data_IF_745663768538
#
_entry.id   IF_745663768538
#
_cell.length_a   1.000
_cell.length_b   1.000
_cell.length_c   1.000
_cell.angle_alpha   90.00
_cell.angle_beta   90.00
_cell.angle_gamma   90.00
#
_symmetry.space_group_name_H-M   'P 1'
#
loop_
_entity.id
_entity.type
_entity.pdbx_description
1 polymer ?
#
# COMPACT_ATOMS: atom_id res chain seq x y z
N UNK A 1 -18.14 -10.47 -14.06
CA UNK A 1 -17.27 -10.26 -13.10
C UNK A 1 -17.03 -8.46 -12.82
N UNK A 2 -17.39 -8.64 -11.45
CA UNK A 2 -17.36 -7.16 -10.78
C UNK A 2 -16.06 -6.84 -9.42
N UNK A 3 -15.50 -5.62 -9.30
CA UNK A 3 -14.57 -5.82 -8.74
C UNK A 3 -14.77 -4.38 -7.91
N UNK A 4 -14.92 -4.43 -6.33
CA UNK A 4 -14.40 -3.12 -5.85
C UNK A 4 -13.43 -3.10 -4.56
N UNK A 5 -12.60 -2.02 -4.02
CA UNK A 5 -11.54 -1.82 -3.76
C UNK A 5 -11.98 -1.41 -2.06
N UNK A 6 -13.66 -1.31 -1.71
CA UNK A 6 -13.21 -0.96 -0.60
C UNK A 6 -15.84 -1.81 -0.30
N UNK A 7 -16.09 -2.14 0.94
CA UNK A 7 -17.15 -2.43 1.16
C UNK A 7 -18.05 -0.59 0.08
N UNK A 8 -17.74 0.15 0.42
CA UNK A 8 -17.92 1.36 0.32
C UNK A 8 -17.93 2.32 -0.80
N UNK A 9 -17.03 1.76 -1.91
CA UNK A 9 -16.59 2.26 -3.36
C UNK A 9 -17.29 2.27 -4.49
N UNK A 10 -18.45 1.28 -3.87
CA UNK A 10 -18.91 0.30 -5.18
C UNK A 10 -18.67 -0.65 -6.11
N UNK A 11 -19.36 -1.70 -6.61
CA UNK A 11 -18.79 -2.65 -7.78
C UNK A 11 -18.81 -2.08 -8.99
N UNK A 12 -17.47 -2.58 -9.70
CA UNK A 12 -17.54 -2.06 -11.54
C UNK A 12 -16.89 -3.54 -11.62
N UNK A 13 -17.44 -3.29 -12.85
CA UNK A 13 -17.75 -4.51 -13.97
C UNK A 13 -16.17 -4.18 -14.52
N UNK A 14 -15.42 -5.46 -14.26
CA UNK A 14 -13.95 -5.58 -14.93
C UNK A 14 -13.98 -6.91 -16.29
N UNK A 15 -14.81 -7.63 -16.52
CA UNK A 15 -15.12 -8.48 -17.55
C UNK A 15 -16.24 -9.11 -17.12
N UNK A 16 -16.37 -9.92 -18.48
CA UNK A 16 -17.70 -10.56 -19.11
C UNK A 16 -17.55 -12.26 -19.23
N UNK A 17 -17.86 -13.32 -18.40
CA UNK A 17 -17.95 -14.44 -19.28
C UNK A 17 -18.75 -14.96 -19.69
N UNK A 18 -18.91 -15.46 -20.52
CA UNK A 18 -20.21 -16.15 -21.40
C UNK A 18 -20.97 -17.02 -20.41
N UNK A 19 -22.37 -16.78 -20.47
CA UNK A 19 -23.07 -17.76 -19.43
C UNK A 19 -23.25 -19.22 -19.83
N UNK A 20 -23.35 -19.97 -19.38
CA UNK A 20 -23.01 -21.26 -19.42
C UNK A 20 -24.89 -22.21 -20.25
N UNK A 21 -25.74 -20.98 -20.26
CA UNK A 21 -26.88 -21.38 -20.68
C UNK A 21 -27.77 -21.41 -19.30
N UNK A 22 -29.36 -22.01 -19.84
CA UNK A 22 -30.00 -22.63 -18.69
C UNK A 22 -29.79 -24.11 -18.12
N UNK A 23 -29.23 -23.83 -16.89
CA UNK A 23 -28.93 -25.18 -15.47
C UNK A 23 -29.30 -25.09 -14.01
N UNK A 24 -30.04 -26.62 -14.37
CA UNK A 24 -30.00 -26.50 -13.00
C UNK A 24 -28.85 -26.64 -11.75
N UNK A 25 -28.19 -26.68 -12.54
CA UNK A 25 -26.69 -26.85 -11.28
C UNK A 25 -26.02 -25.78 -11.74
N UNK A 26 -25.23 -25.10 -10.69
CA UNK A 26 -24.30 -24.24 -10.30
C UNK A 26 -23.27 -24.17 -11.64
N UNK A 27 -22.82 -23.27 -12.39
CA UNK A 27 -21.96 -23.52 -13.28
C UNK A 27 -20.28 -22.30 -12.52
N UNK A 28 -19.24 -23.07 -13.01
CA UNK A 28 -17.98 -22.73 -12.43
C UNK A 28 -17.73 -21.87 -13.29
N UNK A 29 -16.99 -20.23 -13.23
CA UNK A 29 -16.54 -19.59 -14.21
C UNK A 29 -15.78 -19.40 -13.74
N UNK A 30 -14.38 -19.21 -14.61
CA UNK A 30 -13.25 -18.73 -14.55
C UNK A 30 -12.96 -17.39 -15.12
N UNK A 31 -12.29 -16.31 -14.14
CA UNK A 31 -12.30 -15.05 -14.64
C UNK A 31 -10.66 -14.92 -14.27
N UNK A 32 -9.80 -14.22 -14.93
CA UNK A 32 -8.25 -13.50 -14.69
C UNK A 32 -8.18 -12.17 -14.71
N UNK A 33 -8.55 -11.48 -13.08
CA UNK A 33 -7.71 -10.08 -13.13
C UNK A 33 -6.46 -9.76 -13.18
N UNK A 34 -6.11 -8.92 -14.91
CA UNK A 34 -4.97 -8.50 -14.81
C UNK A 34 -4.60 -7.16 -14.20
N UNK A 35 -5.39 -6.52 -13.81
CA UNK A 35 -4.93 -5.53 -13.34
C UNK A 35 -5.48 -5.21 -12.36
N UNK A 36 -5.51 -6.50 -10.86
CA UNK A 36 -5.86 -6.72 -9.68
C UNK A 36 -4.75 -6.34 -8.63
N UNK A 37 -3.38 -6.35 -9.24
CA UNK A 37 -2.14 -5.80 -8.37
C UNK A 37 -2.02 -4.37 -8.98
N UNK A 38 -2.45 -3.83 -10.00
CA UNK A 38 -2.03 -2.50 -10.42
C UNK A 38 -3.21 -1.41 -9.14
N UNK A 39 -3.82 -1.70 -8.17
CA UNK A 39 -5.07 -1.08 -7.78
C UNK A 39 -4.47 -0.74 -6.62
N UNK A 40 -3.19 -1.54 -6.00
CA UNK A 40 -2.26 -0.38 -5.19
C UNK A 40 -3.04 -0.94 -3.83
N UNK A 41 -3.75 -1.90 -3.31
CA UNK A 41 -4.58 -2.52 -2.40
C UNK A 41 -4.13 -3.81 -2.67
N UNK A 42 -3.96 -4.70 -0.95
CA UNK A 42 -3.80 -5.34 -0.13
C UNK A 42 -5.43 -6.38 -0.22
N UNK A 43 -6.57 -5.59 -0.43
CA UNK A 43 -7.69 -6.39 -0.32
C UNK A 43 -8.37 -5.96 -1.06
N UNK A 44 -8.90 -7.02 -2.30
CA UNK A 44 -9.87 -6.54 -3.36
C UNK A 44 -11.59 -7.55 -2.71
N UNK A 45 -12.02 -7.03 -3.47
CA UNK A 45 -13.50 -7.54 -3.37
C UNK A 45 -14.14 -7.87 -4.64
N UNK A 46 -14.50 -8.95 -4.98
CA UNK A 46 -14.93 -9.65 -6.09
C UNK A 46 -16.46 -10.68 -5.69
N UNK A 47 -17.53 -9.97 -7.03
CA UNK A 47 -18.44 -10.67 -7.08
C UNK A 47 -18.88 -11.32 -8.45
N UNK A 48 -20.01 -11.91 -8.25
CA UNK A 48 -20.21 -12.31 -10.14
C UNK A 48 -21.81 -11.71 -9.33
N UNK A 49 -21.49 -10.68 -11.09
CA UNK A 49 -23.33 -10.46 -11.47
C UNK A 49 -23.53 -11.48 -13.18
N UNK A 50 -24.92 -12.12 -12.69
CA UNK A 50 -25.51 -13.20 -14.06
C UNK A 50 -26.84 -12.19 -14.24
N UNK A 51 -27.09 -12.27 -15.38
CA UNK A 51 -28.10 -11.13 -15.95
C UNK A 51 -28.31 -12.40 -17.28
N UNK A 52 -29.85 -12.66 -17.05
CA UNK A 52 -30.98 -13.53 -17.67
C UNK A 52 -31.28 -12.46 -18.53
N UNK A 53 -31.94 -13.95 -19.83
CA UNK A 53 -32.25 -13.35 -20.92
C UNK A 53 -32.94 -12.35 -20.91
N UNK A 54 -34.03 -12.21 -19.82
CA UNK A 54 -34.98 -11.52 -19.63
C UNK A 54 -34.87 -10.09 -18.52
N UNK A 55 -33.28 -9.82 -18.50
CA UNK A 55 -32.91 -8.80 -17.68
C UNK A 55 -32.54 -8.92 -16.25
N UNK A 56 -33.37 -10.25 -15.89
CA UNK A 56 -33.21 -10.67 -14.18
C UNK A 56 -32.18 -10.71 -13.85
N UNK A 57 -31.63 -9.96 -13.03
CA UNK A 57 -30.05 -9.79 -12.33
C UNK A 57 -30.00 -10.75 -10.58
N UNK A 58 -28.80 -11.47 -10.99
CA UNK A 58 -28.45 -12.70 -9.83
C UNK A 58 -27.29 -12.15 -9.60
N UNK A 59 -26.73 -12.15 -7.94
CA UNK A 59 -25.44 -11.60 -7.28
C UNK A 59 -25.54 -12.55 -6.46
N UNK A 60 -23.44 -13.27 -7.00
CA UNK A 60 -23.24 -13.98 -5.99
C UNK A 60 -22.80 -13.27 -4.64
N UNK A 61 -22.70 -13.83 -3.34
CA UNK A 61 -21.72 -13.44 -1.96
C UNK A 61 -20.50 -12.54 -2.91
N UNK A 62 -20.20 -12.04 -2.03
CA UNK A 62 -18.93 -11.36 -2.48
C UNK A 62 -17.67 -11.76 -1.62
N UNK A 63 -16.77 -12.58 -2.36
CA UNK A 63 -15.55 -12.61 -2.26
C UNK A 63 -14.40 -11.62 -2.00
N UNK A 64 -13.81 -11.76 -0.78
CA UNK A 64 -12.64 -11.40 -0.71
C UNK A 64 -11.06 -11.99 -0.58
N UNK A 65 -10.49 -10.97 -1.31
CA UNK A 65 -9.12 -11.80 -1.72
C UNK A 65 -7.98 -10.17 -1.06
N UNK A 66 -7.64 -11.10 0.14
CA UNK A 66 -6.18 -10.58 0.67
C UNK A 66 -4.88 -11.27 0.28
N UNK A 67 -3.59 -10.14 -0.18
CA UNK A 67 -2.62 -10.42 -0.06
C UNK A 67 -1.68 -9.68 0.32
N UNK A 68 -0.08 -10.45 1.28
CA UNK A 68 0.46 -9.21 1.82
C UNK A 68 1.34 -8.57 0.99
N UNK A 69 1.28 -7.79 0.85
CA UNK A 69 1.82 -6.33 0.10
C UNK A 69 3.51 -7.04 0.33
N UNK A 70 4.19 -7.40 -0.90
CA UNK A 70 5.77 -7.87 -1.14
C UNK A 70 6.32 -7.11 -1.31
N UNK A 71 5.38 -5.29 -0.75
CA UNK A 71 5.87 -3.92 -1.09
C UNK A 71 7.21 -4.13 0.15
N UNK A 72 8.27 -4.42 -0.11
CA UNK A 72 9.58 -4.22 0.87
C UNK A 72 9.94 -2.81 0.12
N UNK A 73 9.58 -1.56 0.50
CA UNK A 73 10.29 -0.61 0.02
C UNK A 73 11.30 -0.56 0.76
N UNK A 74 12.90 -0.79 -0.71
CA UNK A 74 13.75 -0.86 0.52
C UNK A 74 14.16 0.64 0.46
N UNK A 75 13.90 1.10 1.89
CA UNK A 75 14.11 2.56 2.36
C UNK A 75 15.73 2.28 2.97
N UNK A 76 16.49 3.42 2.59
CA UNK A 76 18.01 3.56 2.47
C UNK A 76 17.79 5.13 3.62
N UNK A 77 18.97 5.28 4.59
CA UNK A 77 19.06 6.08 5.21
C UNK A 77 20.68 5.90 4.95
N UNK A 78 21.03 7.54 4.67
CA UNK A 78 22.68 7.95 4.45
C UNK A 78 23.22 8.95 4.84
N UNK A 79 24.30 9.64 5.31
CA UNK A 79 24.81 8.60 6.19
C UNK A 79 24.31 7.90 7.32
N UNK A 80 24.91 6.88 7.36
CA UNK A 80 24.33 6.12 8.93
C UNK A 80 25.38 5.28 9.54
N UNK A 81 25.93 5.62 10.40
CA UNK A 81 26.29 6.91 11.41
C UNK A 81 26.34 8.39 10.81
N UNK A 82 25.37 9.39 10.88
CA UNK A 82 25.45 10.97 10.62
C UNK A 82 25.77 11.27 11.69
N UNK A 83 27.13 12.71 11.02
CA UNK A 83 27.73 13.90 12.05
C UNK A 83 26.80 14.67 11.92
N UNK A 84 26.65 14.99 13.44
CA UNK A 84 25.87 16.71 13.33
C UNK A 84 26.48 17.80 12.48
N UNK A 85 25.57 18.17 11.77
CA UNK A 85 25.57 18.75 10.88
C UNK A 85 25.88 18.54 9.34
N UNK A 86 25.62 17.20 8.91
CA UNK A 86 25.25 16.46 7.92
C UNK A 86 24.30 16.85 7.10
N UNK A 87 24.06 16.69 5.91
CA UNK A 87 23.03 16.20 4.61
C UNK A 87 22.16 14.62 5.28
N UNK A 88 21.36 14.47 6.02
CA UNK A 88 20.71 13.20 5.70
C UNK A 88 19.90 12.83 4.52
N UNK A 89 20.39 12.18 3.90
CA UNK A 89 19.26 11.87 2.42
C UNK A 89 18.59 9.99 2.76
N UNK A 90 17.33 10.39 2.27
CA UNK A 90 16.48 8.72 2.44
C UNK A 90 15.90 8.68 1.31
N UNK A 91 16.42 7.38 0.93
CA UNK A 91 16.37 6.68 -0.43
C UNK A 91 14.85 5.84 -0.48
N UNK A 92 13.99 5.81 -1.07
CA UNK A 92 12.98 5.12 -1.28
C UNK A 92 13.42 4.11 -2.53
N UNK A 93 13.64 2.81 -2.83
CA UNK A 93 13.78 1.81 -3.67
C UNK A 93 12.53 2.01 -4.70
N UNK A 94 11.29 1.61 -3.86
CA UNK A 94 9.88 1.43 -4.98
C UNK A 94 9.14 2.49 -3.94
N UNK A 95 8.16 3.13 -4.81
CA UNK A 95 7.12 4.55 -4.10
C UNK A 95 6.11 4.06 -3.98
N UNK A 96 5.86 4.41 -2.36
CA UNK A 96 3.98 3.65 -2.45
C UNK A 96 3.15 4.61 -2.96
N UNK A 97 1.62 4.15 -2.56
CA UNK A 97 0.57 4.38 -3.27
C UNK A 97 0.69 5.69 -2.64
N UNK A 98 -0.26 6.90 -3.49
CA UNK A 98 -0.63 8.48 -2.79
C UNK A 98 -1.13 8.24 -1.50
N UNK A 99 -0.53 9.35 -0.44
CA UNK A 99 -0.75 9.41 0.96
C UNK A 99 0.02 8.57 1.86
N UNK A 100 1.41 7.90 1.56
CA UNK A 100 2.39 7.94 2.12
C UNK A 100 3.56 8.43 2.75
N UNK A 101 3.65 8.56 3.88
CA UNK A 101 4.67 9.47 4.61
C UNK A 101 5.76 8.39 5.38
N UNK A 102 6.54 9.57 5.16
CA UNK A 102 7.86 8.98 6.53
C UNK A 102 7.89 9.53 7.96
N UNK A 103 8.16 9.04 9.07
CA UNK A 103 8.09 9.78 10.08
C UNK A 103 9.51 8.98 10.67
N UNK A 104 10.01 10.59 11.56
CA UNK A 104 11.27 9.69 12.53
C UNK A 104 10.52 10.06 13.46
N UNK A 105 11.16 8.75 14.27
CA UNK A 105 11.12 8.59 15.72
C UNK A 105 12.40 8.46 16.51
N UNK A 106 12.11 9.51 17.97
CA UNK A 106 13.23 9.03 19.03
C UNK A 106 13.56 8.17 19.32
N UNK A 107 14.48 7.88 20.69
CA UNK A 107 14.68 6.77 21.54
C UNK A 107 13.13 6.39 21.98
N UNK A 108 12.75 7.50 22.82
CA UNK A 108 11.42 7.32 23.69
C UNK A 108 9.93 6.80 22.62
N UNK A 109 10.10 7.03 21.13
CA UNK A 109 9.22 6.54 20.55
C UNK A 109 8.40 8.00 19.90
N UNK A 110 8.58 8.98 20.21
CA UNK A 110 7.89 10.37 20.42
C UNK A 110 8.58 10.59 18.72
N UNK A 111 7.45 11.49 17.72
CA UNK A 111 7.83 11.66 16.49
C UNK A 111 8.43 13.11 16.47
N UNK A 112 9.47 12.71 15.96
CA UNK A 112 10.34 14.15 16.02
C UNK A 112 10.23 14.76 14.87
N UNK A 113 10.03 13.49 13.34
CA UNK A 113 9.79 14.56 12.25
C UNK A 113 8.89 13.92 11.37
N UNK A 114 7.62 14.48 10.66
CA UNK A 114 7.06 13.40 9.85
C UNK A 114 7.12 14.18 8.00
N UNK A 115 6.84 13.95 7.34
CA UNK A 115 6.33 14.21 6.40
C UNK A 115 5.91 13.31 4.80
N UNK A 116 5.30 14.22 3.69
CA UNK A 116 4.89 13.13 2.36
C UNK A 116 5.87 12.40 2.25
N UNK A 117 6.02 11.16 1.33
CA UNK A 117 6.49 10.56 0.74
C UNK A 117 6.90 10.32 -0.95
N UNK A 118 6.56 11.98 -1.39
CA UNK A 118 6.18 12.55 -2.57
C UNK A 118 7.45 11.83 -3.28
N UNK A 119 8.67 11.32 -3.33
CA UNK A 119 9.94 11.57 -4.09
C UNK A 119 10.89 10.05 -3.38
N UNK A 120 11.60 9.82 -4.53
CA UNK A 120 12.33 8.15 -4.04
C UNK A 120 13.83 9.05 -3.39
N UNK A 121 13.99 10.38 -3.24
CA UNK A 121 15.02 10.80 -2.33
C UNK A 121 14.52 11.85 -1.49
N UNK A 122 14.57 11.52 -0.79
CA UNK A 122 14.12 13.29 0.36
C UNK A 122 15.36 13.19 1.06
N UNK A 123 15.47 14.74 1.74
CA UNK A 123 16.78 15.42 2.40
C UNK A 123 15.55 15.46 4.13
N UNK A 124 16.22 15.06 5.22
CA UNK A 124 15.52 14.68 6.25
C UNK A 124 16.67 16.45 7.02
N UNK A 125 15.89 17.52 7.20
CA UNK A 125 16.33 18.65 8.36
C UNK A 125 16.70 18.07 9.45
N UNK A 126 18.52 18.36 9.61
CA UNK A 126 19.42 17.85 11.04
C UNK A 126 18.97 18.55 12.00
N UNK A 127 18.57 20.21 11.60
CA UNK A 127 18.36 20.69 12.64
C UNK A 127 17.43 20.45 14.21
N UNK A 128 16.86 19.91 13.45
CA UNK A 128 15.81 19.24 15.12
C UNK A 128 16.33 18.38 15.24
N UNK A 129 17.40 17.50 14.97
CA UNK A 129 17.96 15.99 15.07
C UNK A 129 18.89 16.27 16.14
N UNK A 130 19.11 15.87 17.60
CA UNK A 130 19.92 15.89 18.60
C UNK A 130 20.97 14.52 18.37
N UNK A 131 21.88 14.17 18.91
CA UNK A 131 22.93 13.25 19.11
C UNK A 131 21.88 12.20 19.53
N UNK A 132 21.78 11.14 18.61
CA UNK A 132 20.86 10.05 19.68
C UNK A 132 20.57 8.90 18.22
N UNK A 133 19.91 7.97 18.85
CA UNK A 133 19.35 6.96 18.13
C UNK A 133 17.37 6.87 17.77
N UNK A 134 17.48 6.86 15.86
CA UNK A 134 16.37 7.48 15.76
C UNK A 134 15.95 6.07 14.48
N UNK A 135 14.31 6.16 14.57
CA UNK A 135 14.29 5.15 14.03
C UNK A 135 13.34 5.67 12.40
N UNK A 136 13.82 5.85 11.07
CA UNK A 136 13.14 6.44 10.19
C UNK A 136 12.28 5.43 9.48
N UNK A 137 10.72 5.23 9.53
CA UNK A 137 9.85 4.50 9.17
C UNK A 137 9.12 4.84 8.21
N UNK A 138 8.68 4.44 7.32
CA UNK A 138 7.60 4.53 5.90
C UNK A 138 6.61 3.33 6.00
N UNK A 139 5.36 4.63 6.25
CA UNK A 139 3.98 3.94 6.38
C UNK A 139 3.10 4.62 5.43
N UNK A 140 2.04 3.75 4.65
CA UNK A 140 1.01 4.13 3.75
C UNK A 140 -0.24 4.78 4.30
N UNK A 141 -1.13 5.05 3.58
CA UNK A 141 -2.10 6.30 3.95
C UNK A 141 -2.82 5.67 5.06
N UNK A 142 -3.02 4.62 5.33
CA UNK A 142 -3.91 3.35 6.23
C UNK A 142 -2.61 3.71 7.83
N UNK A 143 -1.85 4.05 7.75
CA UNK A 143 -0.72 3.91 8.87
C UNK A 143 -0.15 2.90 8.96
N UNK A 144 0.08 2.08 8.12
CA UNK A 144 1.00 0.89 8.27
C UNK A 144 2.35 1.00 7.87
N UNK A 145 2.94 -0.14 8.27
CA UNK A 145 4.25 0.63 8.09
C UNK A 145 4.83 -0.25 7.13
N UNK A 146 5.36 0.41 6.14
CA UNK A 146 5.95 -0.51 4.65
C UNK A 146 7.42 -0.99 4.71
N UNK A 147 8.47 0.08 5.47
CA UNK A 147 9.86 0.09 5.85
C UNK A 147 10.27 0.64 7.30
N UNK A 148 11.47 0.53 7.41
CA UNK A 148 12.07 1.21 8.36
C UNK A 148 13.78 0.71 8.29
N UNK A 149 14.40 1.94 8.82
CA UNK A 149 15.95 1.86 8.87
C UNK A 149 16.24 2.69 10.16
N UNK A 150 17.12 2.18 11.09
CA UNK A 150 17.81 2.61 11.86
C UNK A 150 18.57 3.89 11.42
N UNK A 151 18.94 5.08 12.10
CA UNK A 151 19.40 5.83 12.05
C UNK A 151 20.26 6.07 13.20
N UNK A 152 21.64 6.34 13.09
CA UNK A 152 22.77 6.70 14.04
C UNK A 152 23.63 8.42 14.15
N UNK A 153 22.59 9.02 14.66
CA UNK A 153 23.41 10.35 14.76
C UNK A 153 24.58 10.64 15.94
N UNK A 154 26.02 11.32 15.66
CA UNK A 154 26.57 11.10 16.33
C UNK A 154 26.89 12.45 16.23
N UNK A 155 27.47 13.04 17.84
CA UNK A 155 28.56 14.94 17.54
C UNK A 155 29.58 14.34 17.26
N UNK A 156 30.22 15.77 16.42
CA UNK A 156 31.75 15.82 16.89
C UNK A 156 32.11 16.24 18.03
#
# INVERSE_FOLDING_TARGET
MERSLGPETGFTTIGQVRGAGTSTRGANYLFRDENAARQGRTLLYYRLRQVDQDGSEHLSPVVVITWKSQFTAALQVYPNPAEEAQRINVRIGTMPAEGARIQVYGNLGSVIWQGPATSQALELPLSTLSKGLYHVVLTDAAGQRLSSQRLVVTGR
#
